data_IF_190851802952
#
_entry.id   IF_190851802952
#
_cell.length_a   1.000
_cell.length_b   1.000
_cell.length_c   1.000
_cell.angle_alpha   90.00
_cell.angle_beta   90.00
_cell.angle_gamma   90.00
#
_symmetry.space_group_name_H-M   'P 1'
#
loop_
_entity.id
_entity.type
_entity.pdbx_description
1 polymer ?
#
# COMPACT_ATOMS: atom_id res chain seq x y z
N UNK A 1 19.07 36.28 22.56
CA UNK A 1 17.79 35.33 22.20
C UNK A 1 18.30 35.09 20.81
N UNK A 2 18.46 33.87 20.38
CA UNK A 2 18.95 33.54 18.96
C UNK A 2 17.11 32.98 18.49
N UNK A 3 17.19 33.01 17.48
CA UNK A 3 16.37 32.07 16.86
C UNK A 3 16.64 31.02 16.48
N UNK A 4 16.38 29.67 16.77
CA UNK A 4 16.06 28.20 16.59
C UNK A 4 15.64 28.31 14.88
N UNK A 5 16.35 27.74 13.68
CA UNK A 5 16.10 27.42 12.60
C UNK A 5 15.22 26.55 12.31
N UNK A 6 14.11 26.85 11.71
CA UNK A 6 13.59 26.18 10.21
C UNK A 6 13.35 24.52 10.09
N UNK A 7 11.95 24.30 11.42
CA UNK A 7 11.49 23.17 10.61
C UNK A 7 11.34 23.48 9.16
N UNK A 8 11.81 22.21 8.39
CA UNK A 8 11.72 21.84 7.20
C UNK A 8 10.79 20.85 6.83
N UNK A 9 9.18 20.61 6.42
CA UNK A 9 8.99 19.60 6.26
C UNK A 9 9.51 18.84 5.04
N UNK A 10 9.79 17.64 5.09
CA UNK A 10 10.42 17.06 4.54
C UNK A 10 9.93 17.20 3.19
N UNK A 11 10.16 17.24 1.75
CA UNK A 11 10.12 17.55 1.07
C UNK A 11 9.15 16.26 0.47
N UNK A 12 8.11 16.04 0.67
CA UNK A 12 7.28 14.93 -0.34
C UNK A 12 7.09 15.11 -1.98
N UNK A 13 7.41 13.98 -2.16
CA UNK A 13 7.38 14.01 -3.54
C UNK A 13 5.74 13.57 -4.18
N UNK A 14 5.77 14.28 -5.19
CA UNK A 14 4.43 14.31 -5.39
C UNK A 14 4.03 12.82 -5.76
N UNK A 15 4.79 11.94 -6.47
CA UNK A 15 5.04 11.03 -6.78
C UNK A 15 4.58 9.91 -6.50
N UNK A 16 5.42 9.79 -4.47
CA UNK A 16 5.76 8.50 -3.42
C UNK A 16 4.07 8.63 -2.65
N UNK A 17 3.35 10.02 -2.92
CA UNK A 17 2.42 10.09 -1.66
C UNK A 17 1.12 10.02 -2.73
N UNK A 18 1.06 10.09 -3.89
CA UNK A 18 0.02 9.52 -4.49
C UNK A 18 -0.22 7.67 -4.47
N UNK A 19 1.35 7.57 -4.55
CA UNK A 19 1.36 5.95 -4.62
C UNK A 19 1.03 5.26 -3.00
N UNK A 20 1.24 5.90 -1.98
CA UNK A 20 0.86 5.47 -0.53
C UNK A 20 -0.20 6.00 -0.67
N UNK A 21 -1.04 6.98 -0.49
CA UNK A 21 -2.84 6.97 -0.70
C UNK A 21 -3.00 6.06 -1.12
N UNK A 22 -2.85 5.70 -2.80
CA UNK A 22 -3.26 5.25 -3.65
C UNK A 22 -3.64 3.42 -3.21
N UNK A 23 -2.36 2.83 -2.85
CA UNK A 23 -2.56 1.80 -2.07
C UNK A 23 -3.33 1.47 -0.80
N UNK A 24 -3.29 2.61 0.62
CA UNK A 24 -3.76 2.90 1.36
C UNK A 24 -5.44 2.64 1.17
N UNK A 25 -5.94 3.24 0.13
CA UNK A 25 -7.37 3.02 -0.34
C UNK A 25 -7.65 1.90 -0.65
N UNK A 26 -6.75 1.18 -1.68
CA UNK A 26 -7.03 -0.14 -1.43
C UNK A 26 -6.89 -0.76 -0.65
N UNK A 27 -6.27 -0.71 0.53
CA UNK A 27 -6.62 -1.64 1.53
C UNK A 27 -7.58 -1.39 2.58
N UNK A 28 -8.04 -0.13 2.73
CA UNK A 28 -9.20 0.68 3.44
C UNK A 28 -11.10 -0.11 2.70
N UNK A 29 -10.10 0.00 1.51
CA UNK A 29 -11.45 -0.81 0.98
C UNK A 29 -11.63 -2.15 0.99
N UNK A 30 -10.82 -3.07 1.07
CA UNK A 30 -10.45 -4.41 1.42
C UNK A 30 -11.08 -4.70 3.03
N UNK A 31 -10.61 -3.74 3.47
CA UNK A 31 -11.23 -3.78 5.00
C UNK A 31 -11.34 -5.56 5.46
N UNK A 32 -9.99 -6.25 5.95
CA UNK A 32 -10.45 -7.74 6.33
C UNK A 32 -10.95 -8.01 7.84
N UNK A 33 -10.44 -6.66 8.78
CA UNK A 33 -11.08 -6.44 9.59
C UNK A 33 -12.54 -5.92 10.13
N UNK A 34 -12.50 -5.13 9.14
CA UNK A 34 -13.96 -4.36 9.35
C UNK A 34 -14.02 -2.62 10.02
N UNK A 35 -12.90 -1.92 9.97
CA UNK A 35 -12.37 -0.91 11.10
C UNK A 35 -12.04 0.30 10.37
N UNK A 36 -11.81 -0.09 8.68
CA UNK A 36 -11.20 1.01 7.76
C UNK A 36 -12.41 2.43 7.87
N UNK A 37 -13.96 2.29 8.42
CA UNK A 37 -14.50 3.19 8.48
C UNK A 37 -14.32 4.30 9.68
N UNK A 38 -13.49 3.64 11.00
CA UNK A 38 -13.51 3.98 12.24
C UNK A 38 -12.13 4.76 12.62
N UNK A 39 -11.04 3.59 11.66
CA UNK A 39 -9.54 3.81 12.06
C UNK A 39 -8.91 3.48 10.36
N UNK A 40 -8.63 4.38 9.47
CA UNK A 40 -8.21 4.67 8.29
C UNK A 40 -6.89 4.50 8.43
N UNK A 41 -5.93 4.06 9.49
CA UNK A 41 -4.22 4.14 9.46
C UNK A 41 -4.42 2.18 9.85
N UNK A 42 -5.06 1.55 10.27
CA UNK A 42 -5.03 0.34 10.68
C UNK A 42 -4.04 -0.76 9.69
N UNK A 43 -4.05 -0.51 8.57
CA UNK A 43 -3.33 -1.43 7.60
C UNK A 43 -2.12 -0.49 6.95
N UNK A 44 -1.96 0.51 7.64
CA UNK A 44 -0.88 1.32 7.08
C UNK A 44 0.69 0.25 7.26
N UNK A 45 0.58 -0.75 8.05
CA UNK A 45 1.66 -1.46 8.31
C UNK A 45 1.91 -2.09 7.30
N UNK A 46 1.10 -2.86 6.08
CA UNK A 46 1.05 -3.34 5.12
C UNK A 46 1.73 -2.64 3.82
N UNK A 47 1.70 -0.67 4.11
CA UNK A 47 1.61 -0.01 2.61
C UNK A 47 3.37 -0.45 2.25
N UNK A 48 4.54 0.16 3.64
CA UNK A 48 5.51 -0.24 3.17
C UNK A 48 5.83 -0.97 3.04
N UNK A 49 6.32 -2.45 3.48
CA UNK A 49 6.26 -3.78 2.81
C UNK A 49 5.38 -4.04 1.27
N UNK A 50 4.49 -3.62 0.88
CA UNK A 50 3.88 -4.07 -0.30
C UNK A 50 4.42 -2.82 -1.33
N UNK A 51 4.56 -1.54 -1.04
CA UNK A 51 5.18 -0.95 -2.11
C UNK A 51 7.08 -1.30 -2.13
N UNK A 52 7.67 -1.50 -1.47
CA UNK A 52 9.03 -2.23 -1.47
C UNK A 52 9.09 -3.05 -2.40
N UNK A 53 7.86 -4.32 -2.36
CA UNK A 53 7.34 -5.40 -3.22
C UNK A 53 7.14 -5.22 -4.83
N UNK A 54 6.34 -4.33 -4.96
CA UNK A 54 5.78 -4.02 -5.66
C UNK A 54 7.01 -3.23 -6.88
N UNK A 55 7.65 -2.40 -6.58
CA UNK A 55 9.20 -1.63 -6.72
C UNK A 55 9.79 -2.46 -7.16
N UNK A 56 10.18 -3.47 -6.77
CA UNK A 56 11.10 -4.57 -7.00
C UNK A 56 10.46 -5.55 -8.09
N UNK A 57 9.43 -5.74 -8.62
CA UNK A 57 8.60 -6.40 -9.52
C UNK A 57 8.44 -7.89 -8.93
N UNK A 58 7.58 -7.55 -7.95
CA UNK A 58 6.74 -8.57 -7.11
C UNK A 58 5.87 -8.80 -8.08
N UNK A 59 5.47 -10.42 -8.11
CA UNK A 59 4.60 -10.74 -8.89
C UNK A 59 3.21 -11.14 -8.03
N UNK A 60 1.74 -11.44 -8.83
CA UNK A 60 0.53 -11.31 -7.85
C UNK A 60 0.75 -12.45 -7.03
N UNK A 61 1.49 -13.62 -7.47
CA UNK A 61 1.66 -14.84 -6.24
C UNK A 61 2.01 -14.06 -5.08
N UNK A 62 3.83 -13.65 -5.27
CA UNK A 62 4.34 -13.21 -4.17
C UNK A 62 3.61 -12.17 -2.97
N UNK A 63 2.92 -11.40 -3.95
CA UNK A 63 2.21 -10.53 -3.14
C UNK A 63 0.58 -10.90 -2.46
N UNK A 64 -0.15 -11.69 -3.09
CA UNK A 64 -0.93 -12.50 -2.29
C UNK A 64 -0.26 -13.50 -0.87
N UNK A 65 0.89 -14.31 -1.43
CA UNK A 65 1.35 -14.98 -0.22
C UNK A 65 1.71 -13.67 0.78
N UNK A 66 2.18 -12.79 0.93
CA UNK A 66 2.26 -11.63 1.60
C UNK A 66 1.12 -11.37 2.87
N UNK A 67 0.04 -11.04 1.67
CA UNK A 67 -1.12 -10.64 1.90
C UNK A 67 -1.94 -11.55 3.18
N UNK A 68 -1.22 -12.66 2.46
CA UNK A 68 -2.19 -14.18 3.34
C UNK A 68 -1.06 -14.33 4.57
N UNK A 69 0.32 -14.10 4.68
CA UNK A 69 0.44 -13.95 6.09
C UNK A 69 0.43 -12.99 7.11
N UNK A 70 0.36 -11.60 6.44
CA UNK A 70 -0.03 -10.20 7.51
C UNK A 70 -1.71 -10.35 8.07
N UNK A 71 -2.44 -11.19 7.14
CA UNK A 71 -4.08 -11.55 7.50
C UNK A 71 -4.24 -12.82 8.82
N UNK A 72 -3.34 -13.95 8.46
CA UNK A 72 -3.08 -14.86 9.21
C UNK A 72 -1.93 -14.87 11.31
N UNK A 73 -1.00 -14.61 10.63
CA UNK A 73 0.12 -14.52 11.54
C UNK A 73 0.27 -12.99 12.12
N UNK A 74 -0.08 -11.83 11.91
CA UNK A 74 -0.45 -10.74 12.45
C UNK A 74 -1.18 -10.14 12.86
N UNK A 75 -2.39 -10.40 12.12
CA UNK A 75 -4.06 -10.01 12.02
C UNK A 75 -5.08 -11.51 13.13
N UNK A 76 -4.07 -12.17 13.02
CA UNK A 76 -4.88 -13.82 13.78
C UNK A 76 -6.07 -14.21 13.15
N UNK A 77 -6.25 -13.31 11.73
CA UNK A 77 -7.49 -13.82 11.03
C UNK A 77 -7.13 -15.17 10.60
N UNK A 78 -8.17 -15.46 9.39
CA UNK A 78 -8.57 -16.76 9.23
C UNK A 78 -9.17 -16.87 7.59
N UNK A 79 -8.40 -16.06 6.25
CA UNK A 79 -9.23 -15.76 5.08
C UNK A 79 -9.33 -17.04 4.27
N UNK A 80 -10.21 -16.86 3.71
CA UNK A 80 -10.49 -18.18 2.59
C UNK A 80 -9.48 -17.87 1.42
N UNK A 81 -8.86 -18.73 0.90
CA UNK A 81 -7.69 -18.61 0.19
C UNK A 81 -7.28 -17.82 -1.17
N UNK A 82 -8.63 -17.48 -1.83
CA UNK A 82 -8.98 -16.25 -3.00
C UNK A 82 -9.34 -15.26 -2.04
N UNK A 83 -9.57 -14.76 -1.01
CA UNK A 83 -9.64 -13.83 -0.30
C UNK A 83 -8.17 -12.55 -0.58
N UNK A 84 -7.07 -12.80 -0.20
CA UNK A 84 -5.74 -12.45 -0.33
C UNK A 84 -4.91 -12.06 -1.57
N UNK A 85 -5.49 -13.30 -2.28
CA UNK A 85 -5.28 -13.70 -4.04
C UNK A 85 -6.02 -12.88 -4.84
N UNK A 86 -7.50 -12.76 -4.24
CA UNK A 86 -7.92 -11.23 -5.69
C UNK A 86 -7.39 -10.15 -5.06
N UNK A 87 -7.33 -9.60 -3.72
CA UNK A 87 -6.26 -8.41 -3.16
C UNK A 87 -4.95 -8.16 -3.98
N UNK A 88 -4.21 -9.34 -4.47
CA UNK A 88 -3.32 -8.92 -5.05
C UNK A 88 -2.76 -8.71 -6.11
N UNK A 89 -4.19 -9.52 -6.90
CA UNK A 89 -4.68 -9.44 -8.49
C UNK A 89 -5.06 -7.52 -8.65
N UNK A 90 -5.36 -7.17 -7.66
CA UNK A 90 -6.12 -5.73 -7.77
C UNK A 90 -5.05 -5.13 -7.26
N UNK A 91 -4.25 -5.23 -6.45
CA UNK A 91 -3.05 -4.41 -6.43
C UNK A 91 -2.16 -4.50 -7.09
N UNK A 92 -1.63 -5.24 -7.67
CA UNK A 92 -0.77 -5.32 -9.38
C UNK A 92 -1.36 -5.05 -10.42
N UNK A 93 -2.25 -5.03 -10.06
CA UNK A 93 -3.30 -4.66 -11.76
C UNK A 93 -3.59 -3.57 -11.40
N UNK A 94 -3.79 -2.50 -10.12
CA UNK A 94 -3.51 -1.15 -9.98
C UNK A 94 -2.21 -0.35 -10.40
N UNK A 95 -1.21 -0.89 -9.70
CA UNK A 95 0.46 -0.67 -9.44
C UNK A 95 0.66 -0.60 -10.94
N UNK A 96 0.56 -1.43 -11.90
CA UNK A 96 0.88 -1.30 -13.49
C UNK A 96 -0.13 -0.15 -14.04
N UNK A 97 -1.18 0.46 -13.72
CA UNK A 97 -1.53 1.46 -13.97
C UNK A 97 -1.04 2.88 -13.78
N UNK A 98 -1.09 2.71 -12.51
CA UNK A 98 0.39 4.24 -12.03
C UNK A 98 1.64 4.13 -12.59
N UNK A 99 1.83 2.98 -12.47
CA UNK A 99 3.64 3.01 -13.31
C UNK A 99 3.78 3.61 -14.73
N UNK A 100 2.48 3.36 -15.50
CA UNK A 100 2.33 3.46 -16.88
C UNK A 100 1.98 5.08 -16.87
N UNK A 101 1.22 5.70 -16.36
CA UNK A 101 0.79 7.02 -15.94
C UNK A 101 2.32 7.74 -15.63
N UNK A 102 2.79 7.20 -14.49
CA UNK A 102 4.07 8.13 -14.42
C UNK A 102 4.65 7.88 -15.21
N UNK A 103 4.92 7.65 -15.94
CA UNK A 103 6.26 6.98 -17.43
C UNK A 103 5.41 8.24 -18.26
N UNK A 104 4.37 8.73 -18.70
CA UNK A 104 3.90 9.29 -19.75
C UNK A 104 4.33 10.95 -19.61
N UNK A 105 4.24 11.10 -18.30
CA UNK A 105 4.79 12.35 -17.87
C UNK A 105 6.17 13.59 -19.00
N UNK A 106 6.81 12.54 -19.60
CA UNK A 106 7.68 13.23 -20.21
C UNK A 106 7.65 12.76 -21.65
N UNK A 107 7.03 14.10 -22.56
CA UNK A 107 6.97 14.07 -24.09
C UNK A 107 7.69 15.24 -24.14
#
# INVERSE_FOLDING_TARGET
MTAVPGWHPGAMRPGTDVTENGLRHLLNEWDPIGVADEVQDEYDCMLVPLLQRLRRGADQAEIGEFLRHELVDHFGLTPLPSEPEAMAAKVTSWWTVAVETDGTGYA
#
